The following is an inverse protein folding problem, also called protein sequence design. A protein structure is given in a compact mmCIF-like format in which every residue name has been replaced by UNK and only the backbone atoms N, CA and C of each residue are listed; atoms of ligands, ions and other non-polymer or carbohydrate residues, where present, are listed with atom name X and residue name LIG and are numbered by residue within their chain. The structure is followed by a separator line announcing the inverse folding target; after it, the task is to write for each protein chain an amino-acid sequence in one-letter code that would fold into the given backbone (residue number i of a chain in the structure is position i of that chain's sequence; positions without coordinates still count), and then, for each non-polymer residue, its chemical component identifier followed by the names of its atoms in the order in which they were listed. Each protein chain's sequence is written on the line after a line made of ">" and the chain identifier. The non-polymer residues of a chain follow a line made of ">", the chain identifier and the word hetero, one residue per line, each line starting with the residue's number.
data_IF_582728516779
#
_entry.id   IF_582728516779
#
_cell.length_a   1.000
_cell.length_b   1.000
_cell.length_c   1.000
_cell.angle_alpha   90.00
_cell.angle_beta   90.00
_cell.angle_gamma   90.00
#
_symmetry.space_group_name_H-M   'P 1'
#
loop_
_entity.id
_entity.type
_entity.pdbx_description
1 polymer ?
#
# COMPACT_ATOMS: atom_id res chain seq x y z
N UNK A 1 -8.64 6.70 2.81
CA UNK A 1 -7.76 7.79 2.37
C UNK A 1 -7.09 7.18 1.06
N UNK A 2 -6.20 5.95 1.43
CA UNK A 2 -5.39 5.43 0.14
C UNK A 2 -6.34 5.32 -0.89
N UNK A 3 -7.43 4.27 -0.83
CA UNK A 3 -8.11 3.74 -1.61
C UNK A 3 -8.92 5.44 -2.36
N UNK A 4 -8.98 6.24 -1.80
CA UNK A 4 -9.59 6.88 -2.36
C UNK A 4 -8.85 7.81 -3.73
N UNK A 5 -7.27 7.99 -3.66
CA UNK A 5 -6.45 8.39 -3.37
C UNK A 5 -6.05 7.69 -5.33
N UNK A 6 -6.13 6.21 -5.16
CA UNK A 6 -5.27 5.31 -5.46
C UNK A 6 -6.38 4.85 -6.96
N UNK A 7 -7.54 5.10 -6.37
CA UNK A 7 -8.69 4.21 -6.72
C UNK A 7 -8.62 2.86 -6.46
N UNK A 8 -8.98 2.03 -7.40
CA UNK A 8 -9.21 0.35 -7.82
C UNK A 8 -7.66 0.09 -7.42
N UNK A 9 -6.73 0.67 -8.01
CA UNK A 9 -4.54 -0.09 -7.59
C UNK A 9 -4.99 -0.12 -6.48
N UNK A 10 -5.55 0.07 -5.16
CA UNK A 10 -5.27 0.14 -3.69
C UNK A 10 -4.89 -1.49 -3.87
N UNK A 11 -6.15 -2.59 -4.21
CA UNK A 11 -5.77 -3.84 -3.70
C UNK A 11 -4.99 -4.26 -4.49
N UNK A 12 -3.76 -4.28 -5.17
CA UNK A 12 -2.90 -4.15 -6.10
C UNK A 12 -2.04 -4.07 -5.27
N UNK A 13 -1.84 -2.80 -4.62
CA UNK A 13 -0.36 -1.97 -4.06
C UNK A 13 -0.51 -2.71 -2.87
N UNK A 14 -1.24 -3.25 -2.12
CA UNK A 14 -1.49 -3.82 -0.86
C UNK A 14 -1.01 -5.75 -1.16
N UNK A 15 -1.55 -6.47 -2.25
CA UNK A 15 -1.40 -7.73 -2.44
C UNK A 15 0.16 -7.58 -2.88
N UNK A 16 1.04 -6.64 -3.92
CA UNK A 16 2.65 -6.22 -3.81
C UNK A 16 2.77 -6.44 -2.24
N UNK A 17 2.70 -5.83 -1.12
CA UNK A 17 3.47 -5.53 -0.01
C UNK A 17 3.12 -6.82 0.61
N UNK A 18 2.27 -7.71 0.71
CA UNK A 18 1.80 -8.65 1.23
C UNK A 18 2.78 -9.87 0.89
N UNK A 19 2.83 -9.87 -0.32
CA UNK A 19 3.51 -11.05 -1.37
C UNK A 19 5.42 -10.63 -1.43
N UNK A 20 5.74 -9.80 -0.39
CA UNK A 20 7.30 -9.29 -0.30
C UNK A 20 7.17 -8.84 0.66
N UNK A 21 6.36 -9.61 1.80
CA UNK A 21 6.41 -9.30 3.30
C UNK A 21 6.70 -7.91 3.98
N UNK A 22 6.57 -6.92 3.32
CA UNK A 22 6.19 -5.71 4.04
C UNK A 22 5.49 -5.56 5.43
N UNK A 23 6.22 -4.95 5.80
CA UNK A 23 5.73 -4.76 7.67
C UNK A 23 4.73 -3.53 7.59
N UNK A 24 3.79 -4.13 8.61
CA UNK A 24 2.72 -3.41 8.04
C UNK A 24 2.16 -2.79 9.51
N UNK A 25 1.08 -1.88 9.75
CA UNK A 25 0.63 -0.79 11.23
C UNK A 25 2.06 0.29 11.88
N UNK A 26 1.83 0.59 12.93
CA UNK A 26 2.54 1.77 13.22
C UNK A 26 3.94 1.79 13.33
N UNK A 27 4.89 0.42 12.81
CA UNK A 27 5.84 0.10 13.06
C UNK A 27 6.46 -0.24 11.43
N UNK A 28 5.49 -0.19 10.44
CA UNK A 28 5.61 -1.06 9.22
C UNK A 28 6.28 0.28 8.30
N UNK A 29 6.55 -0.45 7.07
CA UNK A 29 6.85 0.50 6.27
C UNK A 29 6.09 1.39 5.68
N UNK A 30 6.91 2.01 4.93
CA UNK A 30 6.35 3.28 4.26
C UNK A 30 6.26 3.05 2.64
N UNK A 31 4.89 3.78 2.07
CA UNK A 31 4.68 3.45 0.80
C UNK A 31 4.74 4.80 0.55
N UNK A 32 5.35 5.14 -0.80
CA UNK A 32 4.96 7.05 -1.59
C UNK A 32 4.50 6.71 -2.84
N UNK A 33 3.28 7.53 -3.40
CA UNK A 33 2.12 7.43 -3.98
C UNK A 33 2.57 8.73 -4.72
N UNK A 34 2.68 8.21 -6.09
CA UNK A 34 2.87 9.88 -6.85
C UNK A 34 1.56 9.72 -7.72
N UNK A 35 0.84 11.20 -7.86
CA UNK A 35 0.17 11.51 -9.23
C UNK A 35 0.09 10.51 -10.65
#
# INVERSE_FOLDING_TARGET
>A
LIAAFTGNNWQKIYNYALNNKFRFLSYGDSSILIP
#
